data_IF_237038058348
#
_entry.id   IF_237038058348
#
_cell.length_a   1.000
_cell.length_b   1.000
_cell.length_c   1.000
_cell.angle_alpha   90.00
_cell.angle_beta   90.00
_cell.angle_gamma   90.00
#
_symmetry.space_group_name_H-M   'P 1'
#
loop_
_entity.id
_entity.type
_entity.pdbx_description
1 polymer ?
#
# COMPACT_ATOMS: atom_id res chain seq x y z
N UNK A 1 67.88 25.32 12.74
CA UNK A 1 69.06 24.67 13.46
C UNK A 1 69.20 23.13 12.82
N UNK A 2 69.91 22.45 11.52
CA UNK A 2 70.01 21.39 11.35
C UNK A 2 69.13 20.30 10.82
N UNK A 3 68.80 19.86 10.25
CA UNK A 3 70.30 19.44 8.47
C UNK A 3 69.30 17.81 8.50
N UNK A 4 69.60 18.30 6.94
CA UNK A 4 69.16 16.69 6.17
C UNK A 4 70.24 15.73 6.52
N UNK A 5 69.72 14.31 6.20
CA UNK A 5 70.18 13.20 5.76
C UNK A 5 69.82 12.65 4.86
N UNK A 6 70.40 12.12 3.98
CA UNK A 6 69.81 10.71 2.39
C UNK A 6 70.45 9.48 3.25
N UNK A 7 70.01 8.34 3.00
CA UNK A 7 70.90 7.47 2.40
C UNK A 7 69.13 6.67 1.56
N UNK A 8 69.97 6.53 -0.14
CA UNK A 8 70.19 5.80 -0.65
C UNK A 8 69.33 3.93 -0.66
N UNK A 9 69.15 3.90 -2.36
CA UNK A 9 68.44 2.93 -2.90
C UNK A 9 69.06 1.96 -2.60
N UNK A 10 68.07 0.42 -2.80
CA UNK A 10 68.84 -0.68 -3.24
C UNK A 10 67.49 -1.27 -4.05
N UNK A 11 67.58 -1.38 -5.12
CA UNK A 11 66.49 -2.19 -5.60
C UNK A 11 67.08 -3.55 -6.13
N UNK A 12 65.75 -4.39 -5.64
CA UNK A 12 65.50 -5.64 -5.64
C UNK A 12 64.76 -6.15 -6.48
N UNK A 13 64.93 -6.24 -7.74
CA UNK A 13 63.57 -7.24 -8.71
C UNK A 13 63.15 -8.30 -8.27
N UNK A 14 61.72 -8.60 -8.43
CA UNK A 14 61.40 -9.89 -7.86
C UNK A 14 60.30 -10.14 -8.91
N UNK A 15 60.33 -11.50 -9.52
CA UNK A 15 59.75 -11.78 -10.78
C UNK A 15 58.46 -11.60 -11.29
N UNK A 16 57.95 -11.53 -12.47
CA UNK A 16 56.39 -11.38 -12.74
C UNK A 16 55.99 -12.67 -12.47
N UNK A 17 55.04 -12.80 -11.08
CA UNK A 17 53.52 -13.56 -11.51
C UNK A 17 52.73 -13.41 -11.81
N UNK A 18 52.51 -14.06 -13.26
CA UNK A 18 51.07 -13.95 -14.08
C UNK A 18 49.91 -13.94 -12.93
N UNK A 19 49.25 -12.62 -12.78
CA UNK A 19 47.77 -13.31 -12.74
C UNK A 19 46.69 -13.55 -13.31
N UNK A 20 46.62 -14.94 -13.05
CA UNK A 20 45.35 -15.08 -13.78
C UNK A 20 44.11 -14.17 -13.18
N UNK A 21 43.81 -13.09 -14.24
CA UNK A 21 43.07 -12.20 -13.93
C UNK A 21 41.29 -13.12 -14.47
N UNK A 22 41.00 -13.68 -13.21
CA UNK A 22 39.44 -14.76 -13.29
C UNK A 22 38.65 -13.13 -14.09
N UNK A 23 37.34 -12.90 -15.29
CA UNK A 23 36.70 -12.45 -15.18
C UNK A 23 35.90 -12.17 -14.18
N UNK A 24 35.82 -11.32 -13.23
CA UNK A 24 34.51 -10.83 -12.35
C UNK A 24 33.09 -10.74 -13.65
N UNK A 25 32.96 -11.96 -13.74
CA UNK A 25 31.41 -12.10 -13.91
C UNK A 25 30.60 -11.10 -13.58
N UNK A 26 29.99 -9.90 -14.31
CA UNK A 26 29.74 -8.44 -14.07
C UNK A 26 28.12 -9.10 -13.23
N UNK A 27 27.49 -8.61 -12.43
CA UNK A 27 25.96 -9.17 -12.12
C UNK A 27 25.27 -8.17 -12.94
N UNK A 28 24.91 -9.73 -13.40
CA UNK A 28 24.02 -9.74 -14.89
C UNK A 28 22.95 -7.99 -14.58
N UNK A 29 23.10 -7.11 -15.62
CA UNK A 29 21.88 -6.15 -15.07
C UNK A 29 20.40 -6.96 -15.03
N UNK A 30 20.01 -6.53 -14.01
CA UNK A 30 19.02 -7.04 -13.79
C UNK A 30 17.76 -6.31 -14.96
N UNK A 31 17.05 -6.97 -15.84
CA UNK A 31 16.85 -6.05 -16.66
C UNK A 31 15.41 -5.50 -16.01
N UNK A 32 14.87 -4.34 -15.80
CA UNK A 32 14.01 -3.89 -14.98
C UNK A 32 12.74 -4.36 -15.63
N UNK A 33 12.23 -5.01 -15.00
CA UNK A 33 10.55 -5.94 -15.46
C UNK A 33 9.61 -4.79 -16.39
N UNK A 34 9.90 -4.84 -17.50
CA UNK A 34 9.18 -4.20 -18.90
C UNK A 34 7.51 -4.17 -18.37
N UNK A 35 7.15 -3.27 -19.02
CA UNK A 35 5.58 -3.24 -18.94
C UNK A 35 5.01 -2.92 -20.60
N UNK A 36 4.16 -3.71 -20.20
CA UNK A 36 3.35 -3.85 -21.47
C UNK A 36 1.34 -3.32 -21.76
N UNK A 37 0.91 -2.96 -22.73
CA UNK A 37 -0.45 -2.41 -22.47
C UNK A 37 -1.33 -3.79 -23.52
N UNK A 38 -0.95 -4.61 -23.37
CA UNK A 38 -1.84 -5.97 -23.69
C UNK A 38 -1.20 -7.20 -23.12
N UNK A 39 -2.15 -8.15 -23.43
CA UNK A 39 -1.70 -9.62 -22.72
C UNK A 39 -0.61 -10.64 -23.12
N UNK A 40 0.07 -10.40 -24.01
CA UNK A 40 0.81 -11.05 -24.61
C UNK A 40 1.78 -11.65 -24.33
N UNK A 41 2.96 -10.87 -23.45
CA UNK A 41 4.22 -11.06 -22.85
C UNK A 41 4.25 -11.19 -21.15
N UNK A 42 2.47 -11.28 -20.91
CA UNK A 42 2.35 -11.17 -19.14
C UNK A 42 3.25 -12.56 -18.71
N UNK A 43 3.63 -13.60 -19.02
CA UNK A 43 3.95 -14.70 -18.96
C UNK A 43 5.53 -14.13 -18.89
N UNK A 44 6.11 -13.67 -19.76
CA UNK A 44 7.73 -13.49 -19.93
C UNK A 44 7.67 -12.16 -18.52
N UNK A 45 7.14 -11.36 -18.41
CA UNK A 45 6.73 -10.27 -17.21
C UNK A 45 7.05 -11.01 -15.70
N UNK A 46 6.11 -12.14 -15.58
CA UNK A 46 5.94 -12.92 -14.24
C UNK A 46 7.86 -13.31 -14.22
N UNK A 47 8.24 -14.23 -15.13
CA UNK A 47 9.24 -14.70 -15.18
C UNK A 47 10.62 -13.79 -14.81
N UNK A 48 10.77 -12.29 -15.65
CA UNK A 48 11.43 -11.44 -14.73
C UNK A 48 11.60 -11.26 -13.42
N UNK A 49 10.06 -10.78 -13.38
CA UNK A 49 10.39 -10.32 -11.40
C UNK A 49 10.46 -11.39 -11.01
N UNK A 50 9.99 -12.38 -10.80
CA UNK A 50 10.77 -13.80 -10.55
C UNK A 50 12.14 -13.93 -10.03
N UNK A 51 12.80 -13.79 -11.18
CA UNK A 51 13.87 -13.33 -11.37
C UNK A 51 14.72 -11.89 -10.32
N UNK A 52 13.96 -10.83 -10.56
CA UNK A 52 14.31 -9.73 -10.14
C UNK A 52 14.40 -10.23 -8.85
N UNK A 53 13.32 -11.02 -8.20
CA UNK A 53 13.04 -11.03 -6.86
C UNK A 53 13.88 -12.16 -5.91
N UNK A 54 14.27 -12.82 -6.32
CA UNK A 54 14.77 -14.18 -6.26
C UNK A 54 15.75 -13.43 -5.20
N UNK A 55 15.86 -14.25 -3.87
CA UNK A 55 16.61 -14.19 -2.90
C UNK A 55 16.03 -13.28 -1.31
N UNK A 56 15.14 -12.29 -2.30
CA UNK A 56 14.37 -11.41 -1.80
C UNK A 56 12.83 -11.87 -0.63
N UNK A 57 12.57 -12.96 -1.38
CA UNK A 57 11.06 -13.30 -0.69
C UNK A 57 11.30 -14.94 -0.99
N UNK A 58 11.03 -15.76 0.19
CA UNK A 58 10.64 -16.92 0.58
C UNK A 58 9.88 -17.59 -1.38
N UNK A 59 10.85 -19.00 -1.47
CA UNK A 59 10.26 -19.11 -2.65
C UNK A 59 8.85 -19.49 -3.05
N UNK A 60 8.12 -20.06 -1.56
CA UNK A 60 6.73 -20.39 -1.48
C UNK A 60 5.92 -19.19 -2.32
N UNK A 61 6.43 -18.20 -1.78
CA UNK A 61 5.58 -16.54 -1.89
C UNK A 61 6.04 -16.48 -3.67
N UNK A 62 7.46 -16.41 -4.07
CA UNK A 62 7.74 -16.25 -5.86
C UNK A 62 6.90 -17.61 -6.05
N UNK A 63 6.31 -18.67 -5.97
CA UNK A 63 5.79 -19.29 -6.35
C UNK A 63 4.06 -18.82 -6.90
N UNK A 64 3.92 -18.04 -6.11
CA UNK A 64 2.34 -17.41 -6.00
C UNK A 64 1.67 -16.64 -7.19
N UNK A 65 3.08 -16.38 -7.75
CA UNK A 65 3.87 -15.67 -9.08
C UNK A 65 2.50 -16.42 -10.32
N UNK A 66 3.23 -17.74 -10.37
CA UNK A 66 3.36 -19.09 -11.27
C UNK A 66 1.41 -18.60 -11.97
N UNK A 67 0.77 -18.49 -10.78
CA UNK A 67 -0.54 -18.50 -11.04
C UNK A 67 -1.57 -17.59 -11.25
N UNK A 68 -1.14 -16.38 -11.47
CA UNK A 68 -1.77 -15.39 -12.00
C UNK A 68 -1.60 -15.14 -13.37
N UNK A 69 -2.98 -14.25 -13.95
CA UNK A 69 -3.55 -13.91 -15.10
C UNK A 69 -3.54 -12.55 -15.28
N UNK A 70 -3.54 -12.18 -16.61
CA UNK A 70 -3.63 -10.71 -17.00
C UNK A 70 -4.82 -11.06 -16.92
N UNK A 71 -5.55 -9.54 -16.29
CA UNK A 71 -6.74 -9.05 -16.12
C UNK A 71 -7.05 -8.08 -17.14
N UNK A 72 -8.22 -8.22 -18.00
CA UNK A 72 -8.83 -7.48 -19.10
C UNK A 72 -9.93 -6.36 -18.16
N UNK A 73 -10.58 -7.28 -17.58
CA UNK A 73 -11.80 -6.61 -16.65
C UNK A 73 -10.91 -5.78 -16.16
N UNK A 74 -9.66 -5.76 -14.54
CA UNK A 74 -8.93 -4.28 -14.46
C UNK A 74 -8.92 -3.64 -14.73
N UNK A 75 -8.30 -3.49 -16.22
CA UNK A 75 -7.84 -2.70 -17.43
C UNK A 75 -8.50 -1.82 -17.82
N UNK A 76 -10.06 -2.72 -17.81
CA UNK A 76 -11.00 -1.68 -18.33
C UNK A 76 -11.53 -0.77 -17.05
N UNK A 77 -11.75 -1.24 -15.84
CA UNK A 77 -12.06 -0.12 -15.17
C UNK A 77 -10.80 0.93 -14.51
N UNK A 78 -9.21 0.76 -14.95
CA UNK A 78 -8.20 1.51 -14.80
C UNK A 78 -8.53 2.72 -15.79
N UNK A 79 -9.10 2.28 -17.03
CA UNK A 79 -9.12 3.49 -18.12
C UNK A 79 -10.52 4.36 -18.23
N UNK A 80 -11.58 3.55 -16.80
CA UNK A 80 -12.81 4.29 -16.66
C UNK A 80 -13.00 4.91 -15.03
N UNK A 81 -12.20 5.67 -14.69
CA UNK A 81 -11.96 6.54 -14.00
C UNK A 81 -13.12 7.57 -13.79
N UNK A 82 -14.43 7.41 -13.73
CA UNK A 82 -15.49 8.66 -13.86
C UNK A 82 -15.65 9.42 -12.43
N UNK A 83 -15.64 9.18 -11.33
CA UNK A 83 -16.11 9.14 -9.89
C UNK A 83 -15.71 10.44 -9.35
N UNK A 84 -14.35 10.86 -9.91
CA UNK A 84 -13.26 11.97 -9.53
C UNK A 84 -13.22 13.53 -10.34
N UNK A 85 -14.61 13.46 -11.38
CA UNK A 85 -14.66 14.47 -12.12
C UNK A 85 -16.02 14.99 -11.67
N UNK A 86 -16.60 14.62 -10.52
CA UNK A 86 -17.67 15.05 -10.13
C UNK A 86 -17.67 16.73 -8.86
N UNK A 87 -18.51 17.39 -9.29
CA UNK A 87 -18.15 18.49 -8.26
C UNK A 87 -18.41 17.64 -6.48
N UNK A 88 -17.73 18.70 -5.62
CA UNK A 88 -18.03 18.41 -4.48
C UNK A 88 -18.97 17.90 -4.05
N UNK A 89 -20.49 18.70 -4.13
CA UNK A 89 -21.53 18.25 -3.95
C UNK A 89 -22.34 17.40 -4.48
N UNK A 90 -22.38 17.19 -5.76
CA UNK A 90 -22.64 15.41 -6.17
C UNK A 90 -21.83 14.54 -5.64
N UNK A 91 -20.68 14.64 -5.44
CA UNK A 91 -19.60 13.47 -4.72
C UNK A 91 -20.14 13.50 -3.62
N UNK A 92 -20.37 14.14 -2.80
CA UNK A 92 -20.78 14.02 -1.52
C UNK A 92 -22.39 13.61 -1.08
N UNK A 93 -23.38 14.46 -2.25
CA UNK A 93 -24.43 13.52 -2.55
C UNK A 93 -24.69 11.69 -2.54
N UNK A 94 -23.95 11.87 -3.71
CA UNK A 94 -24.06 10.18 -4.06
C UNK A 94 -22.86 9.19 -3.01
N UNK A 95 -21.72 9.80 -2.54
CA UNK A 95 -21.30 8.89 -1.48
C UNK A 95 -21.04 8.96 -0.25
N UNK A 96 -21.66 10.54 0.54
CA UNK A 96 -21.89 10.61 1.14
C UNK A 96 -23.16 10.37 2.34
N UNK A 97 -24.22 10.29 1.65
CA UNK A 97 -25.71 10.28 2.35
C UNK A 97 -25.69 9.01 3.20
N UNK A 98 -26.08 9.22 4.23
CA UNK A 98 -26.43 7.98 5.35
C UNK A 98 -25.21 7.58 6.01
N UNK A 99 -23.81 7.68 5.36
CA UNK A 99 -22.19 7.59 5.95
C UNK A 99 -22.29 7.85 7.46
N UNK A 100 -23.17 9.48 8.13
CA UNK A 100 -22.95 10.19 9.09
C UNK A 100 -23.41 9.09 10.01
N UNK A 101 -24.87 8.85 9.83
CA UNK A 101 -25.99 8.22 10.79
C UNK A 101 -24.85 6.51 11.23
N UNK A 102 -24.93 5.70 9.87
CA UNK A 102 -24.07 4.58 9.99
C UNK A 102 -22.78 4.81 10.54
N UNK A 103 -22.23 5.92 10.75
CA UNK A 103 -20.80 5.87 11.81
C UNK A 103 -21.04 6.02 13.33
N UNK A 104 -22.32 7.08 13.07
CA UNK A 104 -22.65 6.85 14.58
C UNK A 104 -22.73 5.80 15.43
N UNK A 105 -23.79 4.77 14.89
CA UNK A 105 -23.94 3.84 15.19
C UNK A 105 -22.76 2.50 15.52
N UNK A 106 -22.14 2.57 14.27
CA UNK A 106 -20.59 2.02 14.34
C UNK A 106 -19.88 2.28 15.95
N UNK A 107 -19.88 3.44 16.34
CA UNK A 107 -18.77 4.02 16.65
C UNK A 107 -19.48 3.43 18.26
N UNK A 108 -20.92 3.70 18.60
CA UNK A 108 -21.09 2.84 19.74
C UNK A 108 -21.09 1.56 19.93
N UNK A 109 -21.29 0.84 18.83
CA UNK A 109 -21.22 -0.40 18.61
C UNK A 109 -20.15 -1.37 19.04
N UNK A 110 -19.34 -0.17 18.79
CA UNK A 110 -17.55 -0.95 18.74
C UNK A 110 -16.87 0.24 19.89
N UNK A 111 -17.59 0.61 20.37
CA UNK A 111 -16.57 2.07 21.43
C UNK A 111 -15.29 1.47 22.00
N UNK A 112 -15.14 0.38 22.49
CA UNK A 112 -14.19 0.25 23.30
C UNK A 112 -13.16 0.03 22.44
N UNK A 113 -13.01 -0.21 21.05
CA UNK A 113 -11.79 -0.19 20.14
C UNK A 113 -11.31 1.27 19.53
N UNK A 114 -12.89 1.84 19.31
CA UNK A 114 -12.05 3.65 18.90
C UNK A 114 -11.82 4.43 19.83
N UNK A 115 -12.26 3.86 21.66
CA UNK A 115 -11.36 4.81 22.40
C UNK A 115 -10.40 4.22 22.65
N UNK A 116 -9.95 2.88 22.63
CA UNK A 116 -8.44 2.49 22.57
C UNK A 116 -7.76 2.84 21.50
N UNK A 117 -8.32 3.01 19.93
CA UNK A 117 -7.67 3.69 18.89
C UNK A 117 -7.32 5.31 18.78
N UNK A 118 -8.20 6.11 19.43
CA UNK A 118 -7.79 7.18 19.90
C UNK A 118 -7.15 7.08 21.19
N UNK A 119 -7.22 6.80 22.29
CA UNK A 119 -6.04 6.80 23.34
C UNK A 119 -4.85 6.53 22.89
N UNK A 120 -4.64 5.37 22.03
CA UNK A 120 -3.17 4.82 21.27
C UNK A 120 -2.62 5.98 20.47
N UNK A 121 -3.26 6.08 19.42
CA UNK A 121 -3.05 6.73 18.23
C UNK A 121 -3.19 8.49 17.76
N UNK A 122 -4.00 8.76 19.05
CA UNK A 122 -5.08 9.92 18.64
C UNK A 122 -5.24 10.92 17.69
N UNK A 123 -5.93 9.43 16.56
CA UNK A 123 -6.56 9.91 15.80
C UNK A 123 -8.44 9.66 16.15
N UNK A 124 -9.44 10.58 16.49
CA UNK A 124 -10.40 10.34 16.63
C UNK A 124 -11.54 9.87 16.12
N UNK A 125 -12.36 8.87 16.29
CA UNK A 125 -13.49 8.07 15.76
C UNK A 125 -14.12 8.52 14.82
N UNK A 126 -14.59 9.38 14.26
CA UNK A 126 -15.01 10.19 13.30
C UNK A 126 -14.43 10.49 12.38
N UNK A 127 -13.00 10.58 12.38
CA UNK A 127 -12.85 10.69 10.95
C UNK A 127 -12.35 8.53 10.57
N UNK A 128 -11.85 7.47 11.60
CA UNK A 128 -11.81 6.30 11.20
C UNK A 128 -13.57 5.64 10.40
N UNK A 129 -14.37 6.56 11.27
CA UNK A 129 -15.57 6.02 10.80
C UNK A 129 -15.91 6.52 9.22
N UNK A 130 -15.71 7.54 9.21
CA UNK A 130 -16.04 8.23 7.57
C UNK A 130 -15.23 7.96 6.99
N UNK A 131 -13.81 7.35 6.70
CA UNK A 131 -12.82 6.46 5.92
C UNK A 131 -13.93 5.25 5.79
N UNK A 132 -14.09 4.10 6.77
CA UNK A 132 -15.04 3.16 6.78
C UNK A 132 -16.30 2.96 5.82
N UNK A 133 -17.08 4.17 6.52
CA UNK A 133 -18.14 4.46 5.57
C UNK A 133 -17.92 4.27 4.01
N UNK A 134 -17.37 5.75 3.86
CA UNK A 134 -17.17 5.92 2.67
C UNK A 134 -16.30 4.38 1.64
N UNK A 135 -15.62 3.73 2.64
CA UNK A 135 -14.86 2.83 1.22
C UNK A 135 -15.70 1.51 1.07
N UNK A 136 -16.43 1.08 2.14
CA UNK A 136 -16.92 -0.43 2.18
C UNK A 136 -18.54 -0.08 2.94
N UNK A 137 -18.98 1.07 3.32
CA UNK A 137 -20.40 0.98 3.81
C UNK A 137 -19.99 -0.09 4.99
N UNK A 138 -19.15 0.08 5.94
CA UNK A 138 -18.75 -0.23 6.97
C UNK A 138 -18.59 -1.94 6.88
N UNK A 139 -18.25 -2.40 5.73
CA UNK A 139 -17.97 -3.96 5.33
C UNK A 139 -19.37 -4.96 4.79
N UNK A 140 -20.19 -3.84 4.49
CA UNK A 140 -21.51 -4.21 4.40
C UNK A 140 -21.63 -4.13 2.52
N UNK A 141 -20.91 -3.69 1.64
CA UNK A 141 -21.26 -2.93 0.48
C UNK A 141 -20.42 -4.95 -0.66
N UNK A 142 -21.36 -4.87 -0.99
CA UNK A 142 -21.22 -6.46 -1.98
C UNK A 142 -20.92 -6.35 -3.27
N UNK A 143 -20.22 -5.46 -4.11
CA UNK A 143 -19.87 -4.83 -5.05
C UNK A 143 -18.98 -6.18 -5.64
N UNK A 144 -18.64 -6.27 -6.85
CA UNK A 144 -17.61 -6.86 -7.97
C UNK A 144 -17.02 -6.74 -6.87
N UNK A 145 -15.94 -7.71 -6.52
CA UNK A 145 -14.60 -8.22 -6.14
C UNK A 145 -13.52 -9.34 -7.15
N UNK A 146 -12.28 -8.68 -6.57
CA UNK A 146 -11.15 -9.10 -7.51
C UNK A 146 -10.19 -10.13 -6.92
N UNK A 147 -9.34 -10.93 -7.41
CA UNK A 147 -8.33 -11.73 -6.81
C UNK A 147 -7.23 -9.84 -6.43
N UNK A 148 -7.23 -10.12 -5.27
CA UNK A 148 -5.83 -9.29 -5.00
C UNK A 148 -4.32 -9.10 -5.97
N UNK A 149 -3.94 -10.30 -5.45
CA UNK A 149 -2.45 -10.40 -6.21
C UNK A 149 -2.30 -10.23 -7.55
N UNK A 150 -3.86 -11.04 -8.44
CA UNK A 150 -3.89 -10.81 -10.29
C UNK A 150 -3.98 -9.45 -10.28
N UNK A 151 -4.98 -8.40 -9.90
CA UNK A 151 -5.08 -7.39 -10.17
C UNK A 151 -3.89 -5.95 -9.77
N UNK A 152 -2.77 -6.27 -8.67
CA UNK A 152 -1.76 -5.18 -8.65
C UNK A 152 -1.03 -6.22 -9.75
N UNK A 153 -0.32 -7.31 -9.96
CA UNK A 153 0.53 -7.76 -11.12
C UNK A 153 -0.17 -7.17 -12.42
N UNK A 154 -1.30 -6.95 -12.31
CA UNK A 154 -1.59 -6.93 -14.27
C UNK A 154 -1.95 -5.27 -14.21
N UNK A 155 -1.60 -4.50 -12.77
CA UNK A 155 -1.31 -3.19 -12.77
C UNK A 155 -0.01 -2.75 -12.45
N UNK A 156 0.81 -3.42 -12.37
CA UNK A 156 2.10 -3.24 -12.24
C UNK A 156 2.83 -3.78 -13.67
N UNK A 157 2.28 -4.58 -14.52
CA UNK A 157 2.74 -4.94 -16.03
C UNK A 157 2.35 -3.87 -16.67
N UNK A 158 1.05 -2.86 -16.57
CA UNK A 158 0.39 -1.85 -17.42
C UNK A 158 1.53 -0.84 -17.39
N UNK A 159 1.51 -0.10 -18.61
CA UNK A 159 2.44 0.91 -18.79
C UNK A 159 2.07 2.55 -18.15
N UNK A 160 0.65 2.30 -17.76
CA UNK A 160 -0.56 3.38 -17.74
C UNK A 160 0.30 3.82 -16.29
N UNK A 161 0.62 3.32 -15.63
CA UNK A 161 1.07 3.63 -13.78
C UNK A 161 2.18 2.32 -13.64
N UNK A 162 3.20 1.65 -13.99
CA UNK A 162 3.88 0.66 -13.42
C UNK A 162 4.58 1.21 -12.31
N UNK A 163 5.01 2.40 -12.28
CA UNK A 163 6.30 2.75 -11.12
C UNK A 163 5.40 2.29 -9.92
N UNK A 164 3.69 2.88 -9.48
CA UNK A 164 3.05 2.58 -8.41
C UNK A 164 2.48 1.52 -8.59
N UNK A 165 2.17 0.68 -9.56
CA UNK A 165 1.92 -0.57 -9.12
C UNK A 165 3.08 -1.39 -8.51
N UNK A 166 4.33 -1.32 -9.20
CA UNK A 166 5.20 -2.38 -9.08
C UNK A 166 5.53 -2.43 -7.76
N UNK A 167 5.75 -1.02 -7.35
CA UNK A 167 6.17 -0.95 -5.52
C UNK A 167 4.82 -1.80 -4.70
N UNK A 168 3.49 -1.41 -5.09
CA UNK A 168 2.57 -2.14 -4.51
C UNK A 168 2.37 -3.73 -4.68
N UNK A 169 3.01 -4.32 -5.94
CA UNK A 169 3.40 -5.59 -6.26
C UNK A 169 4.11 -6.33 -5.01
N UNK A 170 5.62 -5.60 -5.72
CA UNK A 170 6.05 -5.98 -3.86
C UNK A 170 5.69 -6.12 -2.87
N UNK A 171 4.96 -5.07 -2.40
CA UNK A 171 4.40 -4.67 -0.74
C UNK A 171 3.09 -6.03 -1.24
N UNK A 172 2.56 -6.28 -2.17
CA UNK A 172 1.65 -7.27 -1.86
C UNK A 172 2.37 -8.88 -1.75
N UNK A 173 3.42 -8.53 -2.04
CA UNK A 173 4.22 -9.86 -1.88
C UNK A 173 4.75 -10.14 -0.40
N UNK A 174 5.33 -8.59 0.32
CA UNK A 174 5.29 -8.84 1.46
C UNK A 174 4.75 -8.56 2.59
N UNK A 175 3.59 -8.24 2.14
CA UNK A 175 2.41 -8.86 3.15
C UNK A 175 2.65 -10.06 3.20
N UNK A 176 2.20 -11.12 2.05
CA UNK A 176 2.03 -12.43 2.05
C UNK A 176 3.42 -13.46 2.72
N UNK A 177 4.63 -12.92 2.54
CA UNK A 177 5.73 -13.32 2.88
C UNK A 177 6.16 -12.89 4.53
N UNK A 178 5.43 -11.88 5.11
CA UNK A 178 5.33 -11.95 6.47
C UNK A 178 4.19 -12.68 7.30
N UNK A 179 3.22 -13.29 6.15
CA UNK A 179 2.58 -13.98 6.66
C UNK A 179 0.97 -13.35 7.37
N UNK A 180 0.72 -11.79 7.32
CA UNK A 180 -0.03 -11.18 7.25
C UNK A 180 -1.46 -11.46 6.64
N UNK A 181 -1.51 -11.96 5.54
CA UNK A 181 -2.59 -12.24 4.80
C UNK A 181 -1.99 -12.98 3.51
N UNK A 182 -2.34 -14.09 3.15
CA UNK A 182 -2.76 -14.37 1.56
C UNK A 182 -3.11 -13.90 0.57
N UNK A 183 -3.07 -13.05 -0.32
CA UNK A 183 -3.54 -11.95 -0.96
C UNK A 183 -3.56 -12.76 -2.81
N UNK A 184 -2.94 -13.97 -2.61
CA UNK A 184 -2.94 -14.74 -3.57
C UNK A 184 -4.56 -15.23 -3.79
N UNK A 185 -5.19 -15.35 -2.55
CA UNK A 185 -6.38 -15.84 -2.33
C UNK A 185 -7.90 -15.27 -2.01
N UNK A 186 -7.17 -13.98 -1.27
CA UNK A 186 -7.78 -12.54 -0.83
C UNK A 186 -8.53 -12.14 -2.10
N UNK A 187 -9.92 -11.88 -2.02
CA UNK A 187 -10.52 -10.82 -2.53
C UNK A 187 -10.52 -9.16 -2.35
N UNK A 188 -10.45 -7.93 -3.32
CA UNK A 188 -10.63 -7.22 -3.16
C UNK A 188 -11.30 -5.91 -4.09
N UNK A 189 -11.11 -4.81 -3.72
CA UNK A 189 -11.49 -4.20 -4.51
C UNK A 189 -10.38 -4.04 -6.24
N UNK A 190 -10.98 -3.42 -7.16
CA UNK A 190 -10.31 -3.61 -8.56
C UNK A 190 -8.81 -3.51 -8.93
N UNK A 191 -8.24 -2.35 -7.97
CA UNK A 191 -6.76 -2.27 -7.89
C UNK A 191 -6.17 -3.05 -6.94
N UNK A 192 -6.66 -3.63 -6.74
CA UNK A 192 -6.08 -4.70 -5.46
C UNK A 192 -5.74 -4.56 -3.97
N UNK A 193 -6.79 -2.94 -3.50
CA UNK A 193 -6.83 -2.45 -2.47
C UNK A 193 -7.52 -3.79 -1.05
N UNK A 194 -7.24 -3.83 0.07
CA UNK A 194 -7.39 -4.82 0.83
C UNK A 194 -8.21 -3.83 2.31
N UNK A 195 -9.36 -5.52 2.37
CA UNK A 195 -9.83 -5.11 3.86
C UNK A 195 -10.57 -4.22 3.36
N UNK A 196 -11.48 -3.52 4.75
CA UNK A 196 -12.56 -2.64 4.88
C UNK A 196 -12.59 -1.01 4.71
N UNK A 197 -11.67 -0.81 4.93
CA UNK A 197 -10.74 0.60 4.49
C UNK A 197 -10.04 0.34 3.28
N UNK A 198 -9.77 -0.42 2.26
CA UNK A 198 -9.26 0.03 0.93
C UNK A 198 -8.16 0.18 1.24
N UNK A 199 -7.16 -0.56 1.58
CA UNK A 199 -5.89 -0.06 2.10
C UNK A 199 -5.06 -0.52 0.66
N UNK A 200 -4.07 0.18 0.20
CA UNK A 200 -3.01 -0.51 -1.05
C UNK A 200 -2.23 -1.23 0.29
N UNK A 201 -1.85 -2.32 -0.69
CA UNK A 201 -0.30 -3.20 0.03
C UNK A 201 0.05 -2.39 1.15
N UNK A 202 1.04 -1.34 0.42
CA UNK A 202 2.12 -0.76 1.05
C UNK A 202 1.45 -0.12 2.53
N UNK A 203 0.17 0.55 2.25
CA UNK A 203 -0.22 1.31 2.95
C UNK A 203 -1.01 0.21 4.40
N UNK A 204 -1.18 -0.95 3.54
CA UNK A 204 -1.68 -2.42 4.82
C UNK A 204 -0.17 -2.76 5.58
N UNK A 205 0.91 -2.65 5.00
CA UNK A 205 1.95 -2.93 5.88
C UNK A 205 2.71 -1.68 7.19
N UNK A 206 2.01 -0.38 6.59
CA UNK A 206 1.98 0.97 7.59
C UNK A 206 0.92 0.41 8.78
N UNK A 207 -0.12 0.12 8.46
CA UNK A 207 -1.37 0.32 9.32
C UNK A 207 -1.52 -0.99 10.22
N UNK A 208 -1.44 -2.02 9.02
CA UNK A 208 -1.96 -3.22 9.97
C UNK A 208 -1.46 -4.03 11.77
N UNK A 209 -2.31 -3.81 12.23
CA UNK A 209 -2.50 -4.50 13.21
C UNK A 209 -3.26 -5.56 13.88
N UNK A 210 -3.46 -6.20 14.71
CA UNK A 210 -3.70 -6.94 15.83
C UNK A 210 -4.37 -5.95 16.36
N UNK A 211 -5.46 -5.52 16.47
CA UNK A 211 -6.54 -4.80 17.43
C UNK A 211 -7.65 -5.98 18.86
N UNK A 212 -8.03 -6.95 18.07
CA UNK A 212 -8.54 -8.04 18.94
C UNK A 212 -7.63 -9.23 19.75
N UNK A 213 -6.42 -9.64 19.46
CA UNK A 213 -5.82 -10.33 19.63
C UNK A 213 -6.09 -11.78 18.86
N UNK A 214 -6.49 -11.57 17.67
CA UNK A 214 -6.92 -13.22 16.95
C UNK A 214 -5.99 -12.93 15.66
N UNK A 215 -4.80 -12.29 15.52
CA UNK A 215 -4.17 -12.01 14.38
C UNK A 215 -4.70 -11.29 13.54
N UNK A 216 -4.01 -10.00 12.69
CA UNK A 216 -4.65 -9.04 11.51
C UNK A 216 -5.83 -9.81 10.63
N UNK A 217 -6.62 -9.55 10.89
CA UNK A 217 -7.62 -9.42 9.89
C UNK A 217 -8.57 -8.25 9.17
N UNK A 218 -8.34 -7.15 8.83
CA UNK A 218 -8.72 -6.11 8.20
C UNK A 218 -10.27 -6.37 7.56
N UNK A 219 -10.17 -7.61 6.84
CA UNK A 219 -11.24 -8.18 5.74
C UNK A 219 -12.53 -8.43 6.73
N UNK A 220 -13.31 -9.10 8.33
CA UNK A 220 -13.97 -9.06 8.90
C UNK A 220 -13.81 -8.69 10.58
N UNK A 221 -12.36 -8.28 11.51
CA UNK A 221 -12.24 -7.82 11.99
C UNK A 221 -12.86 -6.18 12.02
N UNK A 222 -13.93 -5.68 13.01
CA UNK A 222 -14.15 -4.19 13.37
C UNK A 222 -13.11 -3.85 13.97
N UNK A 223 -12.38 -4.31 14.68
CA UNK A 223 -11.00 -4.13 15.64
C UNK A 223 -9.83 -3.55 14.57
N UNK A 224 -9.75 -4.84 13.82
CA UNK A 224 -8.59 -4.40 13.35
C UNK A 224 -9.01 -3.46 11.62
N UNK A 225 -9.90 -3.57 11.48
CA UNK A 225 -10.35 -2.15 10.76
C UNK A 225 -9.95 -1.47 11.14
N UNK A 226 -10.35 -0.86 12.57
CA UNK A 226 -10.58 0.73 13.51
C UNK A 226 -8.82 0.77 13.67
N UNK A 227 -8.71 0.33 14.33
CA UNK A 227 -6.80 -0.18 14.56
C UNK A 227 -5.70 0.18 13.67
N UNK A 228 -6.42 -0.55 12.80
CA UNK A 228 -4.98 0.13 11.42
C UNK A 228 -5.14 0.70 10.80
N UNK A 229 -6.55 1.25 10.49
CA UNK A 229 -7.08 2.56 10.07
C UNK A 229 -6.23 3.81 10.92
N UNK A 230 -6.59 3.54 12.37
CA UNK A 230 -6.07 4.56 13.42
C UNK A 230 -4.67 4.87 13.29
N UNK A 231 -3.67 3.79 13.40
CA UNK A 231 -2.17 3.61 13.20
C UNK A 231 -1.85 4.11 11.98
N UNK A 232 -2.42 3.21 10.97
CA UNK A 232 -1.44 4.32 8.99
C UNK A 232 -2.09 5.64 9.67
N UNK A 233 -3.03 6.58 10.45
CA UNK A 233 -3.00 7.88 10.47
C UNK A 233 -2.13 8.67 11.07
N UNK A 234 -1.27 8.02 12.68
CA UNK A 234 -0.62 8.32 13.32
C UNK A 234 0.94 7.80 12.83
N UNK A 235 1.50 6.97 11.78
CA UNK A 235 2.51 6.90 11.30
C UNK A 235 2.36 7.71 10.24
N UNK A 236 1.98 8.27 9.43
CA UNK A 236 2.23 9.58 8.41
C UNK A 236 1.66 10.88 9.04
N UNK A 237 1.59 10.99 10.20
CA UNK A 237 2.05 12.46 10.89
C UNK A 237 0.46 12.87 11.63
N UNK A 238 -0.55 12.16 11.90
CA UNK A 238 -1.62 12.81 12.43
C UNK A 238 -1.28 13.62 13.81
N UNK A 239 -1.62 14.47 14.21
CA UNK A 239 -1.44 15.05 15.28
C UNK A 239 -2.58 14.95 16.39
N UNK A 240 -2.88 14.28 17.67
CA UNK A 240 -4.05 14.23 18.29
C UNK A 240 -4.31 15.96 18.70
N UNK A 241 -5.57 15.75 18.73
CA UNK A 241 -5.80 17.32 18.91
C UNK A 241 -6.21 18.14 18.06
N UNK A 242 -5.33 17.91 16.91
CA UNK A 242 -5.23 18.85 15.78
C UNK A 242 -6.54 19.03 14.72
N UNK A 243 -6.22 20.23 14.30
CA UNK A 243 -7.50 20.37 12.88
C UNK A 243 -7.52 19.39 11.84
N UNK A 244 -8.35 18.73 11.60
CA UNK A 244 -8.18 18.13 10.42
C UNK A 244 -8.97 18.80 8.96
N UNK A 245 -9.04 20.47 8.93
CA UNK A 245 -9.58 20.93 7.82
C UNK A 245 -8.66 21.17 6.78
N UNK A 246 -9.62 21.80 5.48
CA UNK A 246 -7.88 22.31 4.71
C UNK A 246 -7.58 23.41 5.21
N UNK A 247 -6.37 22.82 4.66
CA UNK A 247 -5.12 23.67 5.48
C UNK A 247 -4.06 23.55 6.63
N UNK A 248 -4.97 22.66 7.47
CA UNK A 248 -4.48 21.57 8.48
C UNK A 248 -3.38 20.70 8.20
N UNK A 249 -2.42 20.35 9.19
CA UNK A 249 -1.42 19.23 8.93
C UNK A 249 -1.83 18.25 9.02
N UNK A 250 -3.31 18.07 9.81
CA UNK A 250 -4.67 16.49 9.63
C UNK A 250 -4.78 16.53 8.48
N UNK A 251 -5.47 17.48 7.84
CA UNK A 251 -5.64 17.20 6.11
C UNK A 251 -4.88 16.87 5.59
N UNK A 252 -3.47 17.62 5.53
CA UNK A 252 -2.42 16.90 4.94
C UNK A 252 -2.49 15.23 5.04
N UNK A 253 -2.36 14.68 5.76
CA UNK A 253 -2.29 13.41 6.18
C UNK A 253 -3.76 12.60 5.95
N UNK A 254 -4.80 13.44 5.13
CA UNK A 254 -6.32 12.83 4.74
C UNK A 254 -5.85 13.05 3.28
N UNK A 255 -5.39 13.75 2.83
CA UNK A 255 -4.14 13.99 1.30
C UNK A 255 -3.41 12.35 0.99
N UNK A 256 -2.84 12.35 1.84
CA UNK A 256 -1.74 11.17 1.78
C UNK A 256 -2.75 9.89 1.70
N UNK A 257 -3.61 9.86 2.80
CA UNK A 257 -4.63 8.98 2.56
C UNK A 257 -4.87 8.46 1.02
N UNK A 258 -5.66 9.73 0.38
CA UNK A 258 -6.50 9.66 -0.65
C UNK A 258 -6.10 10.91 -1.46
N UNK A 259 -6.06 10.82 -2.99
CA UNK A 259 -5.31 12.21 -3.28
C UNK A 259 -6.32 12.80 -4.09
N UNK A 260 -7.21 12.69 -4.03
CA UNK A 260 -8.82 13.19 -4.86
C UNK A 260 -9.34 13.92 -3.81
N UNK A 261 -9.55 15.56 -4.31
CA UNK A 261 -9.62 16.64 -3.54
C UNK A 261 -10.93 16.55 -2.96
N UNK A 262 -12.34 16.07 -3.90
CA UNK A 262 -13.57 15.73 -3.25
C UNK A 262 -13.60 14.70 -2.51
N UNK A 263 -12.75 13.55 -2.24
CA UNK A 263 -12.66 12.96 -1.41
C UNK A 263 -12.02 13.31 0.42
N UNK A 264 -11.08 13.77 -0.07
CA UNK A 264 -10.23 14.43 1.25
C UNK A 264 -11.63 15.70 1.98
N UNK A 265 -11.84 16.60 1.16
CA UNK A 265 -13.14 17.65 1.81
C UNK A 265 -14.59 16.78 2.34
N UNK A 266 -14.84 15.27 1.82
CA UNK A 266 -15.84 14.68 2.14
C UNK A 266 -15.57 14.32 3.64
N UNK A 267 -14.61 13.56 3.87
CA UNK A 267 -13.75 12.62 5.32
C UNK A 267 -14.06 14.25 6.25
N UNK A 268 -13.32 14.95 5.88
CA UNK A 268 -13.39 16.25 7.12
C UNK A 268 -14.93 16.70 7.39
N UNK A 269 -15.34 16.89 6.33
CA UNK A 269 -17.23 17.08 6.30
C UNK A 269 -17.73 16.21 7.32
N UNK A 270 -17.93 14.71 6.83
CA UNK A 270 -18.51 13.66 7.28
C UNK A 270 -18.14 13.59 8.99
N UNK A 271 -16.81 13.78 8.64
CA UNK A 271 -16.17 14.17 10.44
C UNK A 271 -17.13 14.80 11.31
N UNK A 272 -16.83 16.20 10.97
CA UNK A 272 -17.93 17.03 11.46
C UNK A 272 -19.56 16.82 11.71
N UNK A 273 -20.02 16.18 10.90
CA UNK A 273 -21.54 15.62 10.96
C UNK A 273 -21.71 14.58 11.76
N UNK A 274 -20.39 13.35 12.07
CA UNK A 274 -20.26 12.52 12.96
C UNK A 274 -20.35 13.33 14.34
N UNK A 275 -19.25 13.95 14.59
CA UNK A 275 -19.23 14.68 15.84
C UNK A 275 -20.54 15.16 16.55
N UNK A 276 -21.38 16.05 15.59
CA UNK A 276 -22.32 16.47 15.64
C UNK A 276 -22.71 17.77 16.17
#
# INVERSE_FOLDING_TARGET
>A
MYSAKSVRNWLLALPLGAAFILPALAPGDAQAAFCSNDAGRFNEWKQAIKAEYAGQFKPSTLAKIDGLKYSTSVIKLDRNQKSFKLSFAEFYKRRATGVASGARKRIKQYQKYFDKAEQQFGVPPEIIAAIWGLESAFGTYKGKSFPILQSIATLSYDCRRTDLFSREFRAALEVIDRGYADLSKAQGAWAGEIGQTQFLPSSFLIGATDFDGGGVNVFSSAADVIGSTAKWFARNGWQRGGDYHPGSANFGVIQRWNKAGVYQKTIAKLADEIRG
#
